data_IF_177603618536
#
_entry.id   IF_177603618536
#
_cell.length_a   1.000
_cell.length_b   1.000
_cell.length_c   1.000
_cell.angle_alpha   90.00
_cell.angle_beta   90.00
_cell.angle_gamma   90.00
#
_symmetry.space_group_name_H-M   'P 1'
#
loop_
_entity.id
_entity.type
_entity.pdbx_description
1 polymer ?
#
# COMPACT_ATOMS: atom_id res chain seq x y z
N UNK A 1 -7.01 35.20 -44.23
CA UNK A 1 -6.57 34.91 -42.88
C UNK A 1 -6.34 33.42 -42.62
N UNK A 2 -5.19 32.67 -42.52
CA UNK A 2 -5.01 31.85 -41.86
C UNK A 2 -4.24 31.77 -40.59
N UNK A 3 -5.01 31.36 -39.55
CA UNK A 3 -4.63 31.08 -38.03
C UNK A 3 -3.50 30.13 -38.31
N UNK A 4 -2.64 30.25 -38.17
CA UNK A 4 -1.72 29.13 -37.65
C UNK A 4 -1.51 28.89 -36.41
N UNK A 5 -2.28 27.47 -36.28
CA UNK A 5 -2.15 26.55 -34.74
C UNK A 5 -0.18 26.26 -34.74
N UNK A 6 0.23 26.93 -34.15
CA UNK A 6 1.81 26.80 -33.61
C UNK A 6 1.44 25.00 -33.25
N UNK A 7 1.44 24.02 -33.57
CA UNK A 7 1.96 23.02 -32.93
C UNK A 7 3.04 22.68 -31.80
N UNK A 8 2.74 23.11 -30.83
CA UNK A 8 3.68 22.78 -29.61
C UNK A 8 4.62 21.47 -29.92
N UNK A 9 5.48 21.66 -30.17
CA UNK A 9 6.87 20.58 -30.51
C UNK A 9 6.96 19.78 -28.86
N UNK A 10 6.19 19.08 -28.85
CA UNK A 10 6.49 18.38 -27.48
C UNK A 10 7.87 17.76 -27.29
N UNK A 11 8.45 18.56 -27.22
CA UNK A 11 10.51 17.95 -26.34
C UNK A 11 9.94 16.17 -25.85
N UNK A 12 10.74 15.82 -26.93
CA UNK A 12 10.91 14.54 -26.34
C UNK A 12 11.64 14.12 -24.41
N UNK A 13 10.26 13.28 -23.78
CA UNK A 13 10.17 13.21 -22.34
C UNK A 13 12.31 13.24 -21.93
N UNK A 14 12.12 13.64 -20.82
CA UNK A 14 13.75 13.96 -20.02
C UNK A 14 13.35 13.00 -19.26
N UNK A 15 14.74 11.74 -19.77
CA UNK A 15 15.06 10.66 -18.43
C UNK A 15 15.58 11.53 -17.12
N UNK A 16 14.67 11.28 -15.85
CA UNK A 16 14.16 11.87 -14.79
C UNK A 16 15.25 10.99 -14.08
N UNK A 17 15.96 11.50 -12.52
CA UNK A 17 16.83 10.44 -11.61
C UNK A 17 16.08 10.41 -10.49
N UNK A 18 15.30 8.89 -10.02
CA UNK A 18 14.48 8.80 -9.42
C UNK A 18 14.93 8.17 -7.87
N UNK A 19 14.67 8.68 -7.00
CA UNK A 19 14.83 7.82 -5.59
C UNK A 19 13.35 7.04 -5.51
N UNK A 20 13.78 6.09 -5.41
CA UNK A 20 12.60 4.70 -5.18
C UNK A 20 12.98 4.21 -3.94
N UNK A 21 11.69 4.52 -2.48
CA UNK A 21 11.33 4.51 -1.90
C UNK A 21 10.39 3.18 -1.17
N UNK A 22 10.55 1.87 -1.28
CA UNK A 22 9.90 0.71 -1.03
C UNK A 22 10.51 -0.37 -0.40
N UNK A 23 9.67 -1.15 0.39
CA UNK A 23 9.76 -2.50 1.40
C UNK A 23 10.03 -3.62 -0.50
N UNK A 24 11.52 -3.96 -0.29
CA UNK A 24 11.57 -4.83 -1.46
C UNK A 24 12.19 -6.94 -1.19
N UNK A 25 12.06 -6.90 0.35
CA UNK A 25 12.11 -8.01 0.93
C UNK A 25 10.88 -9.05 0.14
N UNK A 26 11.10 -10.32 -0.11
CA UNK A 26 10.44 -11.35 -0.43
C UNK A 26 9.37 -11.39 0.21
N UNK A 27 9.44 -11.59 1.56
CA UNK A 27 7.73 -11.02 2.33
C UNK A 27 6.97 -9.74 2.06
N UNK A 28 7.86 -9.09 0.82
CA UNK A 28 7.16 -7.94 0.82
C UNK A 28 5.85 -7.82 0.60
N UNK A 29 4.52 -6.98 1.24
CA UNK A 29 3.42 -6.78 0.46
C UNK A 29 3.10 -6.24 -0.97
N UNK A 30 2.45 -5.16 -0.70
CA UNK A 30 2.05 -4.43 -2.07
C UNK A 30 3.11 -4.32 -2.90
N UNK A 31 3.97 -3.23 -2.13
CA UNK A 31 5.45 -2.11 -2.41
C UNK A 31 6.44 -2.94 -2.89
N UNK A 32 6.39 -4.32 -2.71
CA UNK A 32 6.96 -5.40 -3.48
C UNK A 32 6.50 -6.16 -4.63
N UNK A 33 5.41 -5.85 -4.28
CA UNK A 33 5.02 -6.77 -5.98
C UNK A 33 5.02 -5.51 -6.79
N UNK A 34 4.52 -4.33 -6.58
CA UNK A 34 4.02 -3.23 -7.51
C UNK A 34 5.64 -2.95 -7.79
N UNK A 35 6.72 -2.61 -7.19
CA UNK A 35 8.20 -2.83 -7.43
C UNK A 35 8.51 -3.50 -8.70
N UNK A 36 8.27 -4.96 -8.57
CA UNK A 36 8.95 -5.96 -9.27
C UNK A 36 8.01 -5.96 -10.55
N UNK A 37 7.49 -5.28 -11.12
CA UNK A 37 6.15 -5.28 -12.22
C UNK A 37 6.60 -4.20 -12.42
N UNK A 38 7.04 -2.59 -11.86
CA UNK A 38 6.89 -2.00 -12.89
C UNK A 38 8.68 -1.16 -13.46
N UNK A 39 9.20 -1.04 -11.90
CA UNK A 39 10.55 -0.91 -12.15
C UNK A 39 11.25 -1.45 -13.15
N UNK A 40 11.25 -2.76 -13.78
CA UNK A 40 12.03 -3.04 -15.15
C UNK A 40 11.63 -2.63 -16.27
N UNK A 41 10.07 -1.55 -16.27
CA UNK A 41 10.01 -1.12 -17.31
C UNK A 41 9.80 0.71 -17.27
N UNK A 42 10.14 1.20 -16.05
CA UNK A 42 10.24 2.52 -15.67
C UNK A 42 11.47 2.74 -15.78
N UNK A 43 12.92 1.93 -15.75
CA UNK A 43 14.16 1.55 -15.89
C UNK A 43 14.28 2.12 -17.22
N UNK A 44 13.49 1.63 -18.33
CA UNK A 44 13.81 2.02 -19.98
C UNK A 44 13.89 3.50 -20.07
N UNK A 45 13.11 4.13 -19.46
CA UNK A 45 12.72 5.40 -19.32
C UNK A 45 13.89 6.39 -18.54
N UNK A 46 14.11 6.12 -17.40
CA UNK A 46 14.32 6.68 -16.19
C UNK A 46 15.47 6.08 -15.36
N UNK A 47 16.36 7.08 -14.81
CA UNK A 47 17.70 6.75 -13.75
C UNK A 47 17.02 6.26 -12.48
N UNK A 48 16.57 5.03 -12.18
CA UNK A 48 15.81 4.73 -10.47
C UNK A 48 17.03 4.26 -9.92
N UNK A 49 17.30 4.53 -8.66
CA UNK A 49 17.81 4.28 -7.50
C UNK A 49 17.33 3.48 -6.54
N UNK A 50 17.47 2.76 -5.91
CA UNK A 50 16.29 1.97 -4.73
C UNK A 50 16.70 2.27 -3.64
N UNK A 51 15.98 2.86 -2.47
CA UNK A 51 16.45 2.79 -1.02
C UNK A 51 15.71 2.09 -0.24
N UNK A 52 16.24 1.20 0.07
CA UNK A 52 15.43 -0.12 1.31
C UNK A 52 16.12 0.25 2.48
N UNK A 53 16.29 -0.71 3.82
CA UNK A 53 16.76 -1.05 4.76
C UNK A 53 17.38 -2.55 4.63
N UNK A 54 17.38 -2.50 3.16
CA UNK A 54 18.66 -3.68 3.07
C UNK A 54 20.39 -3.02 2.59
N UNK A 55 21.22 -3.79 3.13
CA UNK A 55 22.49 -3.08 2.62
C UNK A 55 23.33 -3.93 1.32
N UNK A 56 22.47 -4.62 0.48
CA UNK A 56 22.86 -4.97 -0.73
C UNK A 56 23.21 -4.11 -1.80
N UNK A 57 23.56 -3.75 -2.39
CA UNK A 57 24.41 -2.94 -3.48
C UNK A 57 23.60 -2.86 -4.72
N UNK A 58 22.60 -4.36 -5.13
CA UNK A 58 21.81 -4.02 -6.02
C UNK A 58 20.69 -4.62 -5.67
N UNK A 59 19.36 -4.50 -5.57
CA UNK A 59 18.38 -4.87 -5.98
C UNK A 59 17.26 -4.94 -7.15
N UNK A 60 16.76 -6.27 -7.64
CA UNK A 60 16.10 -5.97 -8.74
C UNK A 60 16.67 -5.49 -10.20
N UNK A 61 18.19 -5.76 -9.97
CA UNK A 61 19.13 -4.86 -11.30
C UNK A 61 18.90 -3.50 -11.33
N UNK A 62 18.56 -2.96 -10.10
CA UNK A 62 19.04 -1.60 -10.26
C UNK A 62 19.73 -1.22 -8.77
N UNK A 63 20.73 -0.49 -8.65
CA UNK A 63 21.54 0.58 -7.63
C UNK A 63 20.57 0.23 -6.58
N UNK A 64 21.05 -0.47 -5.39
CA UNK A 64 20.13 -0.34 -4.41
C UNK A 64 20.92 0.24 -3.18
N UNK A 65 20.81 1.50 -2.30
CA UNK A 65 21.48 2.58 -1.13
C UNK A 65 20.67 1.63 0.01
N UNK A 66 20.97 2.33 1.03
CA UNK A 66 20.64 2.12 2.54
C UNK A 66 19.68 3.05 2.65
N UNK A 67 18.48 3.52 3.06
CA UNK A 67 17.94 4.53 3.24
C UNK A 67 18.34 5.89 4.04
N UNK A 68 18.98 5.60 4.63
CA UNK A 68 19.76 6.40 5.26
C UNK A 68 20.73 7.43 4.48
N UNK A 69 21.39 6.76 3.37
CA UNK A 69 22.13 7.44 2.26
C UNK A 69 21.74 8.01 1.61
N UNK A 70 20.02 8.66 1.41
CA UNK A 70 19.28 9.11 0.53
C UNK A 70 19.48 10.32 0.10
N UNK A 71 20.23 11.34 1.26
CA UNK A 71 20.17 12.64 1.58
C UNK A 71 21.25 12.62 0.79
N UNK A 72 22.63 12.16 1.11
CA UNK A 72 24.27 12.53 0.44
C UNK A 72 24.00 11.81 -0.71
N UNK A 73 23.56 11.08 -1.12
CA UNK A 73 23.03 10.47 -2.43
C UNK A 73 22.52 11.96 -3.45
N UNK A 74 21.78 12.53 -2.94
CA UNK A 74 20.93 13.71 -3.43
C UNK A 74 22.02 14.69 -3.11
N UNK A 75 22.37 15.06 -2.19
CA UNK A 75 23.73 16.17 -2.27
C UNK A 75 24.67 16.10 -3.57
N UNK A 76 25.53 15.19 -3.42
CA UNK A 76 26.48 14.33 -4.81
C UNK A 76 25.61 14.37 -6.17
N UNK A 77 24.93 13.97 -6.22
CA UNK A 77 23.89 14.24 -7.73
C UNK A 77 22.40 14.50 -7.23
N UNK A 78 21.59 15.52 -7.72
CA UNK A 78 20.17 15.84 -7.71
C UNK A 78 19.03 15.09 -7.61
N UNK A 79 18.26 14.16 -7.05
CA UNK A 79 17.63 13.51 -7.31
C UNK A 79 16.39 14.75 -8.27
N UNK A 80 15.49 14.51 -9.12
CA UNK A 80 14.62 14.95 -9.97
C UNK A 80 13.15 14.74 -8.86
N UNK A 81 12.81 13.57 -8.46
CA UNK A 81 11.85 12.66 -8.23
C UNK A 81 12.17 11.77 -6.73
N UNK A 82 11.56 12.05 -5.57
CA UNK A 82 11.81 11.07 -4.40
C UNK A 82 10.17 10.65 -4.59
N UNK A 83 10.02 9.11 -4.52
CA UNK A 83 8.76 8.48 -4.71
C UNK A 83 8.68 7.70 -3.62
N UNK A 84 7.73 7.22 -2.99
CA UNK A 84 7.58 6.72 -1.71
C UNK A 84 6.32 5.54 -1.82
N UNK A 85 6.73 4.59 -1.58
CA UNK A 85 5.07 3.32 -1.56
C UNK A 85 4.89 3.17 -0.28
N UNK A 86 3.91 3.50 0.31
CA UNK A 86 3.61 3.48 1.83
C UNK A 86 2.26 1.98 1.75
N UNK A 87 2.77 1.25 2.47
CA UNK A 87 1.92 0.22 2.83
C UNK A 87 2.41 -0.17 4.52
N UNK A 88 1.32 -0.73 5.03
CA UNK A 88 0.77 -0.90 6.52
C UNK A 88 1.56 -2.44 6.91
N UNK A 89 2.63 -1.95 8.10
CA UNK A 89 3.78 -2.84 8.04
C UNK A 89 5.33 -2.52 8.67
N UNK A 90 6.16 -3.55 9.43
CA UNK A 90 7.21 -3.05 9.93
C UNK A 90 7.88 -2.48 9.22
N UNK A 91 7.99 -3.69 8.01
CA UNK A 91 8.93 -3.25 6.95
C UNK A 91 9.17 -2.09 6.17
N UNK A 92 7.91 -1.10 6.44
CA UNK A 92 7.53 0.10 5.52
C UNK A 92 8.03 1.31 6.95
N UNK A 93 8.19 0.93 7.60
CA UNK A 93 8.73 2.10 8.80
C UNK A 93 9.55 3.15 8.02
N UNK A 94 11.14 2.45 7.27
CA UNK A 94 11.70 3.78 6.79
C UNK A 94 11.12 4.50 5.83
N UNK A 95 10.32 3.95 4.89
CA UNK A 95 9.77 5.13 4.26
C UNK A 95 9.00 6.18 4.55
N UNK A 96 7.93 5.58 5.94
CA UNK A 96 7.29 6.68 6.79
C UNK A 96 8.30 8.02 7.16
N UNK A 97 9.46 7.77 7.63
CA UNK A 97 10.28 8.53 8.25
C UNK A 97 11.17 9.63 7.08
N UNK A 98 11.24 8.67 5.97
CA UNK A 98 12.12 9.38 5.04
C UNK A 98 11.38 10.80 4.28
N UNK A 99 10.02 10.05 4.32
CA UNK A 99 8.78 11.06 3.70
C UNK A 99 8.81 12.28 4.58
N UNK A 100 9.19 12.56 6.28
CA UNK A 100 9.49 13.10 6.78
C UNK A 100 10.50 14.27 6.93
N UNK A 101 11.63 13.79 6.34
CA UNK A 101 12.89 14.62 5.91
C UNK A 101 12.55 15.08 4.81
N UNK A 102 12.76 14.14 3.52
CA UNK A 102 12.22 14.71 1.82
C UNK A 102 10.72 14.51 1.57
N UNK A 103 10.14 15.77 1.15
CA UNK A 103 8.79 15.30 0.38
C UNK A 103 9.08 15.06 -0.72
N UNK A 104 8.08 14.11 -0.93
CA UNK A 104 8.13 13.63 -2.55
C UNK A 104 6.78 12.93 -2.54
N UNK A 105 6.67 12.59 -4.03
CA UNK A 105 5.47 11.14 -4.65
C UNK A 105 5.22 10.50 -3.42
N UNK A 106 4.02 10.31 -2.82
CA UNK A 106 3.61 9.18 -2.18
C UNK A 106 2.64 8.50 -3.05
N UNK A 107 2.76 7.40 -2.93
CA UNK A 107 2.07 6.45 -2.98
C UNK A 107 1.53 5.62 -2.09
N UNK A 108 0.51 5.46 -1.90
CA UNK A 108 -0.48 4.98 -0.49
C UNK A 108 -1.46 4.18 -1.26
N UNK A 109 -1.22 2.56 -0.59
CA UNK A 109 -1.54 1.62 -0.34
C UNK A 109 -2.43 1.01 0.56
N UNK A 110 -1.76 1.21 1.63
CA UNK A 110 -2.93 1.24 2.84
C UNK A 110 -2.89 2.98 3.62
N UNK A 111 -4.74 2.76 3.70
CA UNK A 111 -5.13 4.20 4.69
C UNK A 111 -4.77 3.84 6.20
N UNK A 112 -5.26 2.59 6.62
CA UNK A 112 -5.01 2.11 7.74
C UNK A 112 -3.68 1.70 8.21
N UNK A 113 -2.77 2.42 8.43
CA UNK A 113 -1.24 2.81 8.95
C UNK A 113 -1.11 2.04 10.80
N UNK A 114 -2.11 0.72 10.72
CA UNK A 114 -2.45 0.43 12.40
C UNK A 114 -0.99 0.00 13.03
N UNK A 115 -0.27 -0.93 12.24
CA UNK A 115 1.06 -1.77 12.61
C UNK A 115 2.00 -0.84 12.80
N UNK A 116 1.81 -0.02 11.87
CA UNK A 116 2.61 1.65 11.57
C UNK A 116 2.57 2.36 12.86
N UNK A 117 1.45 2.57 13.00
CA UNK A 117 1.50 3.46 14.07
C UNK A 117 1.44 3.04 15.52
N UNK A 118 1.28 1.97 16.11
CA UNK A 118 1.51 0.68 17.39
C UNK A 118 2.91 0.61 17.58
N UNK A 119 3.70 0.12 16.94
CA UNK A 119 5.05 -0.03 17.10
C UNK A 119 6.15 1.18 16.93
N UNK A 120 5.20 1.79 15.69
CA UNK A 120 7.00 3.15 15.67
C UNK A 120 6.53 4.49 16.84
N UNK A 121 5.51 4.22 17.35
CA UNK A 121 5.54 5.16 18.27
C UNK A 121 5.43 5.06 20.01
N UNK A 122 5.50 3.76 20.02
CA UNK A 122 4.82 2.97 21.22
C UNK A 122 6.17 3.11 22.35
N UNK A 123 6.21 3.85 23.56
CA UNK A 123 7.21 3.92 24.19
C UNK A 123 8.19 5.08 23.60
N UNK A 124 7.85 5.44 22.20
CA UNK A 124 8.85 6.78 22.15
C UNK A 124 8.64 8.03 21.95
N UNK A 125 9.52 9.01 22.15
CA UNK A 125 8.84 10.58 22.80
C UNK A 125 8.26 11.02 21.97
N UNK A 126 7.84 10.62 20.64
CA UNK A 126 7.64 11.26 19.80
C UNK A 126 5.44 11.04 20.28
N UNK A 127 5.23 9.56 20.74
CA UNK A 127 4.15 8.82 21.03
C UNK A 127 3.08 9.89 21.25
N UNK A 128 3.37 10.72 22.53
CA UNK A 128 2.12 11.97 22.80
C UNK A 128 2.09 13.04 21.90
N UNK A 129 3.47 13.20 20.82
CA UNK A 129 3.19 14.46 19.87
C UNK A 129 2.00 13.86 18.91
N UNK A 130 2.41 12.49 18.38
CA UNK A 130 1.90 12.01 17.10
C UNK A 130 0.24 12.04 17.58
N UNK A 131 -0.25 11.21 18.78
CA UNK A 131 -1.23 11.00 19.26
C UNK A 131 -2.25 12.99 19.73
N UNK A 132 -1.53 13.52 19.62
CA UNK A 132 -1.35 14.85 20.24
C UNK A 132 -2.09 15.46 18.35
N UNK A 133 -1.31 15.37 17.39
CA UNK A 133 -1.22 15.59 15.99
C UNK A 133 -2.47 14.80 15.80
N UNK A 134 -2.89 13.78 15.56
CA UNK A 134 -4.62 13.07 15.61
C UNK A 134 -5.34 13.50 16.12
N UNK A 135 -5.03 13.72 17.57
CA UNK A 135 -6.53 14.04 18.52
C UNK A 135 -6.89 15.62 18.10
N UNK A 136 -5.79 16.26 17.43
CA UNK A 136 -6.35 17.85 17.20
C UNK A 136 -6.70 18.14 15.80
N UNK A 137 -6.48 16.86 15.14
CA UNK A 137 -6.60 16.78 13.88
C UNK A 137 -7.95 16.70 13.39
N UNK A 138 -8.54 15.45 14.44
CA UNK A 138 -9.92 14.69 13.79
C UNK A 138 -11.23 15.28 14.73
N UNK A 139 -12.34 15.29 13.74
CA UNK A 139 -13.76 15.92 13.89
C UNK A 139 -14.01 15.57 15.21
N UNK A 140 -14.36 15.77 16.49
CA UNK A 140 -15.21 15.37 17.53
C UNK A 140 -15.67 13.71 17.44
N UNK A 141 -16.28 13.60 16.70
CA UNK A 141 -16.56 12.44 16.52
C UNK A 141 -16.46 11.43 16.09
N UNK A 142 -14.84 11.53 15.09
CA UNK A 142 -13.76 11.08 14.79
C UNK A 142 -12.95 10.18 15.64
N UNK A 143 -12.62 11.78 16.70
CA UNK A 143 -11.74 11.16 17.86
C UNK A 143 -12.37 9.54 18.66
N UNK A 144 -13.26 9.25 18.82
CA UNK A 144 -13.95 7.99 19.05
C UNK A 144 -14.11 6.90 18.30
N UNK A 145 -13.83 6.69 17.20
CA UNK A 145 -13.28 6.03 16.62
C UNK A 145 -11.82 5.80 15.80
N UNK A 146 -11.23 7.09 16.27
CA UNK A 146 -9.68 6.78 15.96
C UNK A 146 -8.83 5.82 17.37
N UNK A 147 -9.74 5.77 18.22
CA UNK A 147 -9.21 4.89 19.20
C UNK A 147 -9.84 3.75 19.70
N UNK A 148 -10.35 3.20 18.37
CA UNK A 148 -10.77 1.65 18.18
C UNK A 148 -10.19 1.06 16.17
N UNK A 149 -9.16 1.46 15.95
CA UNK A 149 -8.18 1.86 14.75
C UNK A 149 -8.96 1.72 13.62
N UNK A 150 -10.27 2.07 13.42
CA UNK A 150 -11.09 2.61 12.40
C UNK A 150 -10.89 3.69 11.69
N UNK A 151 -9.69 4.06 12.03
CA UNK A 151 -9.68 5.56 11.40
C UNK A 151 -8.31 5.99 10.78
N UNK A 152 -8.24 6.52 8.93
CA UNK A 152 -7.31 6.52 8.54
C UNK A 152 -6.10 7.58 8.95
N UNK A 153 -5.00 6.23 9.14
CA UNK A 153 -3.83 6.77 9.88
C UNK A 153 -2.63 7.31 8.87
N UNK A 154 -3.29 6.92 7.40
CA UNK A 154 -2.23 7.80 6.47
C UNK A 154 -2.37 9.08 6.14
N UNK A 155 -2.99 9.87 6.87
CA UNK A 155 -3.67 11.28 6.85
C UNK A 155 -2.12 12.02 7.18
N UNK A 156 -1.30 12.02 7.83
CA UNK A 156 0.08 12.92 7.96
C UNK A 156 0.67 12.74 7.06
N UNK A 157 1.01 11.27 6.52
CA UNK A 157 1.86 10.93 5.61
C UNK A 157 1.65 12.22 4.25
N UNK A 158 0.02 11.79 4.14
CA UNK A 158 -0.63 12.69 3.00
C UNK A 158 -0.47 14.01 2.78
N UNK A 159 -0.80 14.44 4.40
CA UNK A 159 -0.02 15.69 4.44
C UNK A 159 1.22 16.47 4.02
N UNK A 160 2.28 15.69 4.52
CA UNK A 160 3.63 15.64 3.93
C UNK A 160 3.72 15.35 2.47
N UNK A 161 2.98 15.17 1.94
CA UNK A 161 3.16 14.97 0.35
C UNK A 161 2.46 15.75 -0.74
N UNK A 162 3.32 17.02 -1.00
CA UNK A 162 2.98 17.39 -2.19
C UNK A 162 2.22 17.11 -3.29
N UNK A 163 2.09 15.48 -3.97
CA UNK A 163 1.84 14.56 -4.55
C UNK A 163 1.11 13.25 -3.80
N UNK A 164 0.02 12.45 -3.99
CA UNK A 164 -0.71 11.41 -3.40
C UNK A 164 -1.27 10.82 -4.27
N UNK A 165 -0.61 9.37 -4.66
CA UNK A 165 -1.09 8.49 -5.83
C UNK A 165 -2.29 7.41 -4.18
N UNK A 166 -3.34 6.72 -4.72
CA UNK A 166 -3.65 6.15 -3.80
C UNK A 166 -4.17 4.98 -5.09
N UNK A 167 -3.86 3.90 -4.32
CA UNK A 167 -4.66 2.17 -4.98
C UNK A 167 -6.01 2.23 -5.03
N UNK A 168 -6.36 2.97 -4.60
CA UNK A 168 -8.02 3.02 -4.26
C UNK A 168 -8.77 4.28 -4.58
N UNK A 169 -10.43 4.00 -4.94
CA UNK A 169 -11.16 5.44 -5.67
C UNK A 169 -11.73 5.52 -3.95
N UNK A 170 -11.74 4.50 -3.14
CA UNK A 170 -12.21 4.65 -1.77
C UNK A 170 -11.31 5.68 -0.70
N UNK A 171 -10.14 4.94 -0.78
CA UNK A 171 -9.09 6.00 -0.07
C UNK A 171 -8.52 7.64 -0.99
N UNK A 172 -8.65 7.61 -1.99
CA UNK A 172 -8.78 8.72 -2.69
C UNK A 172 -9.83 9.71 -2.04
N UNK A 173 -11.64 9.73 -2.31
CA UNK A 173 -12.40 9.67 -2.17
C UNK A 173 -12.58 10.18 -0.34
N UNK A 174 -12.32 9.45 0.58
CA UNK A 174 -12.02 9.18 2.14
C UNK A 174 -11.09 10.18 2.57
N UNK A 175 -9.87 10.43 1.90
CA UNK A 175 -9.02 11.83 2.06
C UNK A 175 -9.02 12.68 1.60
N UNK A 176 -9.57 12.58 0.15
CA UNK A 176 -9.74 14.39 -0.24
C UNK A 176 -10.51 14.85 0.97
N UNK A 177 -11.79 13.92 1.10
CA UNK A 177 -12.69 14.99 1.49
C UNK A 177 -12.56 15.28 3.10
N UNK A 178 -11.09 15.03 3.57
CA UNK A 178 -10.56 15.17 4.75
C UNK A 178 -9.76 16.29 4.56
N UNK A 179 -9.06 16.41 3.63
CA UNK A 179 -7.83 17.42 3.32
C UNK A 179 -8.52 18.59 2.99
N UNK A 180 -9.98 18.73 1.72
CA UNK A 180 -10.46 19.79 1.42
C UNK A 180 -11.21 20.46 2.81
N UNK A 181 -11.56 19.81 3.71
CA UNK A 181 -12.00 20.93 5.14
C UNK A 181 -10.77 21.12 6.00
N UNK A 182 -9.87 21.25 5.41
CA UNK A 182 -8.46 21.48 6.30
C UNK A 182 -7.79 22.37 6.16
N UNK A 183 -7.41 22.30 4.38
CA UNK A 183 -6.22 22.60 3.23
C UNK A 183 -7.43 24.06 3.09
N UNK A 184 -7.38 25.24 3.94
CA UNK A 184 -7.81 26.59 3.33
C UNK A 184 -6.36 26.87 2.67
N UNK A 185 -5.36 26.35 2.82
CA UNK A 185 -3.58 26.05 2.23
C UNK A 185 -3.92 26.57 0.18
N UNK A 186 -3.14 27.43 0.24
CA UNK A 186 -2.95 27.86 -1.39
C UNK A 186 -3.42 26.65 -2.43
N UNK A 187 -4.29 27.25 -2.97
CA UNK A 187 -4.47 26.46 -4.51
C UNK A 187 -3.70 25.89 -5.09
N UNK A 188 -3.70 24.66 -5.07
CA UNK A 188 -2.51 23.71 -5.71
C UNK A 188 -1.32 23.32 -4.93
N UNK A 189 -1.27 23.51 -3.80
CA UNK A 189 -0.18 23.00 -2.55
C UNK A 189 0.05 21.30 -2.85
N UNK A 190 -0.99 20.37 -3.47
CA UNK A 190 -1.62 18.82 -2.81
C UNK A 190 -2.05 18.68 -3.99
N UNK A 191 -1.77 18.01 -4.53
CA UNK A 191 -2.43 16.96 -5.67
C UNK A 191 -2.94 15.61 -4.91
N UNK A 192 -3.96 15.11 -5.53
CA UNK A 192 -4.20 13.84 -4.89
C UNK A 192 -4.94 12.77 -5.99
N UNK A 193 -4.71 11.44 -6.62
CA UNK A 193 -4.86 10.76 -7.53
C UNK A 193 -5.09 9.35 -7.38
N UNK A 194 -6.14 8.72 -8.36
CA UNK A 194 -5.89 7.04 -8.11
C UNK A 194 -5.09 6.48 -9.06
N UNK A 195 -4.27 5.60 -8.91
CA UNK A 195 -3.77 5.02 -9.28
C UNK A 195 -3.59 3.59 -8.45
N UNK A 196 -4.13 2.26 -10.18
CA UNK A 196 -4.32 1.04 -9.70
C UNK A 196 -3.02 0.54 -9.89
N UNK A 197 -2.67 -0.35 -8.60
CA UNK A 197 -1.47 -1.06 -8.80
C UNK A 197 -1.88 -2.11 -9.78
N UNK A 198 -0.45 -2.57 -10.43
CA UNK A 198 0.03 -3.10 -11.47
C UNK A 198 -0.74 -4.86 -11.05
N UNK A 199 -1.15 -5.64 -12.44
CA UNK A 199 -1.54 -7.13 -12.26
C UNK A 199 -0.83 -7.67 -13.69
N UNK A 200 -0.24 -8.44 -12.93
CA UNK A 200 0.19 -9.60 -13.80
C UNK A 200 -0.67 -10.80 -13.86
N UNK A 201 -1.22 -11.33 -14.95
CA UNK A 201 -2.16 -12.63 -14.79
C UNK A 201 -1.23 -13.65 -15.75
N UNK A 202 -0.16 -13.45 -15.95
CA UNK A 202 1.06 -14.12 -17.00
C UNK A 202 1.12 -15.20 -15.83
N UNK A 203 0.77 -16.53 -17.00
CA UNK A 203 0.93 -18.27 -15.95
C UNK A 203 -0.05 -18.55 -15.63
N UNK A 204 -0.93 -17.77 -15.27
CA UNK A 204 -2.36 -18.47 -14.08
C UNK A 204 -3.10 -18.83 -15.74
N UNK A 205 -3.40 -20.22 -15.44
CA UNK A 205 -4.15 -20.81 -15.87
C UNK A 205 -5.75 -20.70 -16.50
N UNK A 206 -6.59 -21.27 -17.07
CA UNK A 206 -7.64 -20.55 -16.93
C UNK A 206 -8.29 -21.85 -15.93
N UNK A 207 -9.71 -21.48 -15.65
CA UNK A 207 -10.48 -22.21 -14.56
C UNK A 207 -10.43 -23.49 -14.68
N UNK A 208 -10.54 -24.32 -14.42
CA UNK A 208 -10.97 -26.12 -14.34
C UNK A 208 -12.44 -25.96 -14.94
N UNK A 209 -12.09 -27.05 -16.07
CA UNK A 209 -13.75 -27.12 -16.19
C UNK A 209 -14.45 -28.59 -15.48
N UNK A 210 -13.69 -29.52 -15.26
CA UNK A 210 -14.42 -30.52 -14.87
C UNK A 210 -14.10 -31.19 -13.72
N UNK A 211 -13.46 -30.00 -12.61
CA UNK A 211 -12.97 -30.64 -11.21
C UNK A 211 -14.37 -30.57 -10.66
N UNK A 212 -14.14 -31.15 -8.94
CA UNK A 212 -15.22 -30.75 -8.19
C UNK A 212 -15.00 -28.91 -8.04
N UNK A 213 -15.81 -28.86 -7.03
CA UNK A 213 -15.76 -26.85 -7.37
C UNK A 213 -14.68 -26.67 -5.91
N UNK A 214 -14.04 -26.24 -6.58
CA UNK A 214 -12.75 -25.70 -5.83
C UNK A 214 -12.73 -23.89 -5.68
N UNK A 215 -12.68 -23.95 -4.31
CA UNK A 215 -12.22 -22.20 -3.62
C UNK A 215 -11.18 -21.91 -3.23
N UNK A 216 -10.16 -21.08 -3.27
CA UNK A 216 -9.26 -20.31 -2.82
C UNK A 216 -9.32 -19.39 -1.68
N UNK A 217 -8.83 -18.86 -1.35
CA UNK A 217 -8.90 -17.87 0.39
C UNK A 217 -7.36 -17.58 0.59
N UNK A 218 -7.60 -16.28 1.09
CA UNK A 218 -6.36 -15.42 1.49
C UNK A 218 -6.63 -14.96 3.05
N UNK A 219 -7.93 -15.17 3.27
CA UNK A 219 -8.43 -14.50 4.73
C UNK A 219 -7.52 -14.88 5.91
N UNK A 220 -7.55 -13.71 6.87
CA UNK A 220 -7.17 -14.26 8.04
C UNK A 220 -7.97 -15.33 8.49
N UNK A 221 -7.49 -16.43 9.39
CA UNK A 221 -8.26 -17.16 10.21
C UNK A 221 -9.08 -16.33 11.59
N UNK A 222 -8.84 -15.23 11.83
CA UNK A 222 -9.58 -14.78 13.25
C UNK A 222 -10.65 -14.00 12.42
N UNK A 223 -11.16 -12.72 13.64
CA UNK A 223 -12.49 -12.54 13.27
C UNK A 223 -12.50 -11.68 11.68
N UNK A 224 -11.71 -11.36 11.45
CA UNK A 224 -11.65 -10.14 10.23
C UNK A 224 -11.78 -10.95 9.09
N UNK A 225 -10.93 -12.23 9.32
CA UNK A 225 -10.86 -12.84 7.57
C UNK A 225 -12.62 -13.52 7.50
N UNK A 226 -13.35 -13.16 8.62
CA UNK A 226 -14.60 -14.33 8.67
C UNK A 226 -14.73 -15.76 8.09
N UNK A 227 -13.23 -16.36 8.58
CA UNK A 227 -13.30 -18.22 8.30
C UNK A 227 -14.36 -18.52 9.07
N UNK A 228 -14.84 -18.06 10.20
CA UNK A 228 -15.85 -18.81 10.62
C UNK A 228 -17.53 -18.67 10.66
N UNK A 229 -17.97 -17.78 9.19
CA UNK A 229 -18.83 -17.50 8.75
C UNK A 229 -18.93 -18.51 7.03
N UNK A 230 -17.51 -18.69 6.80
CA UNK A 230 -17.34 -19.25 5.54
C UNK A 230 -17.50 -20.74 5.24
N UNK A 231 -16.11 -21.49 6.25
CA UNK A 231 -16.59 -22.53 6.29
C UNK A 231 -17.28 -23.67 7.08
N UNK A 232 -18.65 -22.97 8.00
CA UNK A 232 -20.04 -23.54 8.14
C UNK A 232 -20.62 -24.13 6.60
N UNK A 233 -20.39 -22.22 6.00
CA UNK A 233 -21.31 -22.08 4.69
C UNK A 233 -21.00 -23.33 3.61
N UNK A 234 -19.36 -23.27 3.53
CA UNK A 234 -18.97 -24.65 2.60
C UNK A 234 -19.21 -25.94 3.33
N UNK A 235 -19.20 -26.13 4.08
CA UNK A 235 -19.75 -27.89 4.99
C UNK A 235 -21.31 -27.86 4.24
N UNK A 236 -21.85 -26.91 4.42
CA UNK A 236 -23.41 -26.94 4.34
C UNK A 236 -24.11 -27.09 2.87
N UNK A 237 -22.70 -27.35 2.11
CA UNK A 237 -22.84 -27.77 0.20
C UNK A 237 -23.04 -29.21 0.33
N UNK A 238 -23.98 -29.89 -0.60
CA UNK A 238 -24.58 -30.67 -0.88
C UNK A 238 -23.93 -31.64 -1.78
N UNK A 239 -22.88 -30.97 -2.56
CA UNK A 239 -22.03 -31.42 -3.47
C UNK A 239 -20.44 -31.89 -2.92
N UNK A 240 -19.39 -32.42 -3.22
CA UNK A 240 -18.21 -32.44 -3.06
C UNK A 240 -17.09 -30.83 -4.06
N UNK A 241 -16.61 -30.54 -2.71
CA UNK A 241 -15.90 -29.23 -2.85
C UNK A 241 -14.12 -29.52 -2.15
N UNK A 242 -13.48 -28.38 -2.69
CA UNK A 242 -12.07 -28.23 -1.76
C UNK A 242 -11.72 -27.06 -1.38
N UNK A 243 -10.98 -26.40 -0.89
CA UNK A 243 -11.00 -25.26 -0.46
C UNK A 243 -9.36 -25.20 -0.34
N UNK A 244 -8.51 -24.56 -1.00
CA UNK A 244 -6.72 -24.24 -0.82
C UNK A 244 -6.90 -22.92 0.23
N UNK A 245 -6.49 -22.50 1.49
CA UNK A 245 -6.53 -21.89 2.23
C UNK A 245 -4.68 -20.96 2.22
N UNK A 246 -4.28 -20.14 1.67
CA UNK A 246 -3.17 -19.41 1.96
C UNK A 246 -3.16 -18.36 2.97
N UNK A 247 -2.08 -18.97 3.64
CA UNK A 247 -1.77 -18.08 5.16
C UNK A 247 -0.54 -18.02 5.55
N UNK A 248 -0.58 -16.86 6.30
CA UNK A 248 0.99 -16.76 6.86
C UNK A 248 1.32 -18.34 7.90
N UNK A 249 2.54 -18.12 8.30
CA UNK A 249 3.19 -19.31 8.87
C UNK A 249 2.60 -19.05 10.48
N UNK A 250 2.55 -17.66 10.78
CA UNK A 250 2.18 -17.39 12.05
C UNK A 250 0.40 -17.89 12.38
N UNK A 251 -0.16 -17.97 11.15
CA UNK A 251 -1.54 -18.34 11.36
C UNK A 251 -1.67 -19.23 11.20
N UNK A 252 -1.02 -20.51 11.02
CA UNK A 252 -1.27 -21.61 10.61
C UNK A 252 -2.04 -22.37 12.23
N UNK A 253 -1.96 -22.19 13.13
CA UNK A 253 -2.12 -23.06 14.34
C UNK A 253 -3.97 -22.27 14.40
N UNK A 254 -4.33 -21.10 14.15
CA UNK A 254 -5.36 -20.61 14.42
C UNK A 254 -6.70 -21.35 12.74
N UNK A 255 -5.59 -21.33 11.97
CA UNK A 255 -6.40 -22.32 10.95
C UNK A 255 -6.96 -23.55 10.77
N UNK A 256 -5.53 -24.33 11.43
CA UNK A 256 -5.88 -25.52 12.02
C UNK A 256 -6.97 -25.63 13.11
N UNK A 257 -6.97 -24.48 14.34
CA UNK A 257 -8.15 -25.12 15.34
C UNK A 257 -9.50 -24.85 14.36
N UNK A 258 -9.86 -23.84 13.43
CA UNK A 258 -10.90 -23.49 13.10
C UNK A 258 -11.34 -24.81 12.00
N UNK A 259 -10.72 -25.09 11.08
CA UNK A 259 -10.32 -26.14 10.48
C UNK A 259 -10.90 -27.57 11.11
N UNK A 260 -10.21 -28.31 12.35
CA UNK A 260 -10.58 -29.01 13.44
C UNK A 260 -12.39 -29.12 13.48
N UNK A 261 -12.40 -27.42 14.27
CA UNK A 261 -13.74 -27.18 15.00
C UNK A 261 -14.88 -27.25 13.85
N UNK A 262 -15.21 -26.93 12.76
CA UNK A 262 -15.73 -27.32 11.75
C UNK A 262 -15.86 -28.38 11.03
N UNK A 263 -14.73 -29.12 11.03
CA UNK A 263 -14.66 -31.12 11.08
C UNK A 263 -14.83 -30.91 9.26
N UNK A 264 -13.76 -30.14 8.80
CA UNK A 264 -13.54 -30.42 7.35
C UNK A 264 -12.02 -30.23 6.61
N UNK A 265 -11.49 -30.86 7.59
CA UNK A 265 -9.87 -31.38 7.77
C UNK A 265 -9.61 -31.98 6.17
N UNK A 266 -10.59 -32.91 6.10
CA UNK A 266 -10.59 -33.45 4.47
C UNK A 266 -10.73 -32.78 3.31
N UNK A 267 -11.58 -31.69 3.31
CA UNK A 267 -11.47 -30.80 2.30
C UNK A 267 -10.86 -29.60 2.22
N UNK A 268 -10.22 -29.32 3.67
CA UNK A 268 -9.22 -28.04 3.10
C UNK A 268 -7.61 -27.94 3.13
N UNK A 269 -7.03 -27.63 2.30
CA UNK A 269 -5.62 -27.67 2.57
C UNK A 269 -4.84 -26.15 2.58
N UNK A 270 -4.37 -25.92 3.87
CA UNK A 270 -3.38 -24.93 4.00
C UNK A 270 -1.87 -25.18 3.46
N UNK A 271 -1.85 -24.04 2.51
CA UNK A 271 -0.33 -23.59 2.08
C UNK A 271 -0.01 -22.00 2.87
N UNK A 272 1.36 -22.46 3.63
CA UNK A 272 2.36 -21.59 4.30
C UNK A 272 3.15 -20.53 3.45
N UNK A 273 2.94 -19.17 3.67
CA UNK A 273 3.84 -18.09 3.11
C UNK A 273 3.23 -17.21 2.19
N UNK A 274 2.39 -16.21 2.53
CA UNK A 274 1.74 -15.28 1.46
C UNK A 274 2.67 -14.84 0.61
N UNK A 275 2.33 -15.00 -0.76
CA UNK A 275 3.19 -14.51 -1.83
C UNK A 275 1.85 -14.39 -2.99
N UNK A 276 2.12 -13.55 -4.14
CA UNK A 276 1.27 -13.36 -4.92
C UNK A 276 1.41 -14.51 -5.79
N UNK A 277 3.10 -15.23 -6.32
CA UNK A 277 3.14 -16.21 -7.06
C UNK A 277 2.56 -17.36 -6.52
N UNK A 278 2.42 -17.78 -5.35
CA UNK A 278 1.96 -18.87 -4.66
C UNK A 278 0.29 -18.76 -5.02
N UNK A 279 0.19 -17.66 -4.24
CA UNK A 279 -1.47 -17.31 -4.99
C UNK A 279 -1.83 -17.81 -6.22
N UNK A 280 -0.87 -17.48 -7.74
CA UNK A 280 -1.14 -17.41 -8.94
C UNK A 280 -1.33 -18.98 -8.87
N UNK A 281 -0.12 -20.00 -8.27
CA UNK A 281 0.23 -21.37 -8.59
C UNK A 281 -2.03 -21.83 -8.05
N UNK A 282 -2.45 -21.33 -6.56
CA UNK A 282 -3.28 -21.92 -6.39
C UNK A 282 -4.52 -21.59 -7.14
N UNK A 283 -4.83 -20.01 -7.49
CA UNK A 283 -5.43 -20.18 -8.63
C UNK A 283 -5.63 -20.49 -10.39
N UNK A 284 -5.09 -20.86 -10.51
CA UNK A 284 -4.67 -21.81 -11.37
C UNK A 284 -5.28 -23.60 -11.03
N UNK A 285 -5.68 -23.71 -10.27
CA UNK A 285 -6.44 -24.96 -9.75
C UNK A 285 -7.83 -24.73 -9.32
N UNK A 286 -8.15 -23.23 -9.15
CA UNK A 286 -9.27 -22.69 -8.37
C UNK A 286 -10.51 -22.33 -9.15
N UNK A 287 -11.79 -22.44 -9.07
CA UNK A 287 -12.89 -21.50 -9.79
C UNK A 287 -13.48 -20.37 -9.37
N UNK A 288 -13.19 -20.42 -7.97
CA UNK A 288 -13.95 -19.21 -6.54
C UNK A 288 -12.52 -19.00 -6.07
N UNK A 289 -12.31 -17.14 -5.84
CA UNK A 289 -11.85 -17.02 -4.50
C UNK A 289 -12.20 -15.96 -3.70
N UNK A 290 -12.38 -16.74 -2.14
CA UNK A 290 -13.22 -16.04 -1.57
C UNK A 290 -12.16 -15.06 -0.70
N UNK A 291 -12.90 -13.53 -0.73
CA UNK A 291 -12.07 -12.34 0.02
C UNK A 291 -12.98 -11.61 0.71
N UNK A 292 -13.16 -12.89 1.91
CA UNK A 292 -14.14 -11.30 3.18
C UNK A 292 -13.13 -10.70 3.71
N UNK A 293 -13.35 -9.57 4.13
CA UNK A 293 -12.61 -8.74 5.39
C UNK A 293 -14.03 -8.10 6.23
N UNK A 294 -13.39 -8.05 7.20
CA UNK A 294 -14.35 -6.96 7.89
C UNK A 294 -13.01 -5.77 8.47
N UNK A 295 -11.74 -5.40 7.87
CA UNK A 295 -11.08 -4.79 7.87
C UNK A 295 -10.98 -3.92 6.62
N UNK A 296 -11.44 -2.18 7.09
CA UNK A 296 -11.07 -1.21 5.89
C UNK A 296 -9.49 -1.46 5.64
N UNK A 297 -9.17 -1.86 5.01
CA UNK A 297 -7.69 -2.20 3.54
C UNK A 297 -8.25 -1.40 3.26
N UNK A 298 -7.15 -0.30 2.83
CA UNK A 298 -7.53 0.48 2.16
C UNK A 298 -7.27 0.52 0.25
N UNK A 299 -7.22 -0.48 0.15
CA UNK A 299 -7.14 -1.16 -0.79
C UNK A 299 -7.52 -2.77 -1.37
N UNK A 300 -7.57 -2.84 -2.90
CA UNK A 300 -8.46 -4.18 -3.24
C UNK A 300 -7.62 -4.87 -3.07
N UNK A 301 -6.05 -5.73 -2.54
CA UNK A 301 -4.72 -6.08 -2.86
C UNK A 301 -4.67 -6.72 -3.86
N UNK A 302 -3.32 -7.64 -4.19
CA UNK A 302 -3.26 -7.89 -5.20
C UNK A 302 -3.59 -9.51 -5.46
N UNK A 303 -4.07 -9.76 -4.51
CA UNK A 303 -4.73 -11.41 -4.20
C UNK A 303 -5.86 -11.45 -5.41
N UNK A 304 -6.82 -10.30 -4.22
CA UNK A 304 -8.29 -10.30 -4.67
C UNK A 304 -8.47 -10.08 -7.00
N UNK A 305 -7.36 -8.87 -6.83
CA UNK A 305 -7.33 -8.61 -8.26
C UNK A 305 -7.00 -9.74 -9.44
N UNK A 306 -5.59 -10.22 -8.89
CA UNK A 306 -5.40 -11.56 -10.09
C UNK A 306 -6.48 -12.35 -9.67
N UNK A 307 -7.08 -12.71 -8.97
CA UNK A 307 -8.41 -13.57 -9.05
C UNK A 307 -9.16 -13.13 -9.78
N UNK A 308 -9.62 -11.75 -9.61
CA UNK A 308 -10.82 -10.77 -11.00
C UNK A 308 -9.96 -11.16 -12.29
N UNK A 309 -8.85 -10.46 -12.74
CA UNK A 309 -8.30 -10.97 -13.78
C UNK A 309 -8.03 -11.95 -14.47
N UNK A 310 -7.43 -13.36 -14.06
CA UNK A 310 -7.00 -14.69 -14.15
C UNK A 310 -8.81 -15.00 -14.20
N UNK A 311 -9.61 -14.17 -13.81
CA UNK A 311 -11.37 -15.15 -14.57
C UNK A 311 -11.83 -15.77 -12.93
N UNK A 312 -11.65 -15.94 -12.15
CA UNK A 312 -12.07 -16.47 -11.16
C UNK A 312 -13.19 -15.86 -10.53
N UNK A 313 -14.52 -16.85 -10.50
CA UNK A 313 -15.37 -15.83 -9.51
C UNK A 313 -14.75 -15.61 -7.70
N UNK A 314 -15.19 -13.90 -7.70
CA UNK A 314 -15.17 -13.52 -6.50
C UNK A 314 -16.04 -13.13 -5.94
N UNK A 315 -15.78 -14.13 -4.40
CA UNK A 315 -17.23 -13.49 -3.12
C UNK A 315 -16.31 -12.31 -2.26
N UNK A 316 -17.17 -11.25 -2.35
CA UNK A 316 -16.31 -10.18 -1.48
C UNK A 316 -17.06 -9.31 -0.66
N UNK A 317 -16.78 -8.77 0.71
CA UNK A 317 -17.37 -7.89 1.39
C UNK A 317 -17.99 -6.58 0.63
N UNK A 318 -18.87 -6.42 0.72
CA UNK A 318 -19.56 -5.30 0.26
C UNK A 318 -19.32 -4.36 1.15
N UNK A 319 -17.96 -4.06 1.08
CA UNK A 319 -17.51 -2.78 2.21
C UNK A 319 -16.17 -1.70 1.80
N UNK A 320 -16.35 -0.60 2.19
CA UNK A 320 -14.91 0.15 1.51
C UNK A 320 -14.61 -0.20 0.07
N UNK A 321 -13.54 -0.95 -0.32
CA UNK A 321 -12.89 -1.09 -1.79
C UNK A 321 -13.93 -2.45 -2.41
N UNK A 322 -14.56 -2.76 -1.49
CA UNK A 322 -15.47 -4.26 -1.88
C UNK A 322 -16.73 -3.57 -2.65
N UNK A 323 -16.61 -2.25 -2.32
CA UNK A 323 -17.86 -1.47 -3.27
C UNK A 323 -17.27 -1.11 -4.74
N UNK A 324 -16.30 -0.70 -4.88
CA UNK A 324 -15.64 -0.30 -6.25
C UNK A 324 -15.66 -1.25 -6.99
N UNK A 325 -15.74 -2.62 -6.76
CA UNK A 325 -15.95 -3.69 -7.83
C UNK A 325 -17.68 -3.85 -8.30
N UNK A 326 -17.79 -3.63 -9.38
CA UNK A 326 -18.87 -3.70 -9.98
C UNK A 326 -19.37 -5.10 -9.48
N UNK A 327 -21.18 -4.77 -9.13
CA UNK A 327 -21.90 -6.08 -8.79
C UNK A 327 -21.92 -7.14 -10.03
N UNK A 328 -21.29 -6.93 -11.19
CA UNK A 328 -21.48 -8.24 -12.49
C UNK A 328 -20.55 -9.23 -12.48
N UNK A 329 -19.22 -8.29 -11.60
CA UNK A 329 -17.96 -9.06 -11.89
C UNK A 329 -17.91 -9.65 -10.42
N UNK A 330 -18.23 -9.55 -9.21
CA UNK A 330 -18.32 -10.58 -7.80
C UNK A 330 -19.61 -10.37 -6.89
N UNK A 331 -19.63 -11.63 -6.20
CA UNK A 331 -20.63 -11.59 -5.54
C UNK A 331 -19.83 -10.99 -3.95
N UNK A 332 -21.04 -9.81 -3.92
CA UNK A 332 -21.05 -9.05 -2.71
C UNK A 332 -22.02 -9.35 -1.66
N UNK A 333 -20.88 -9.41 -0.43
CA UNK A 333 -21.66 -9.99 0.81
C UNK A 333 -21.65 -9.12 1.98
N UNK A 334 -22.91 -8.61 2.26
CA UNK A 334 -22.87 -7.64 3.14
C UNK A 334 -22.41 -7.89 4.64
N UNK A 335 -21.50 -7.14 5.54
CA UNK A 335 -21.17 -7.87 6.62
C UNK A 335 -22.45 -7.28 7.83
N UNK A 336 -22.86 -8.68 8.94
CA UNK A 336 -23.78 -8.55 9.75
C UNK A 336 -24.44 -9.36 9.90
N UNK A 337 -25.69 -9.85 10.48
CA UNK A 337 -26.40 -10.54 11.36
C UNK A 337 -26.64 -11.58 10.16
N UNK A 338 -26.85 -10.96 8.79
CA UNK A 338 -27.22 -11.96 7.81
C UNK A 338 -26.22 -12.65 6.93
N UNK A 339 -25.11 -12.38 7.12
CA UNK A 339 -24.11 -12.62 6.50
C UNK A 339 -23.87 -14.46 6.33
N UNK A 340 -24.14 -15.08 7.04
CA UNK A 340 -23.73 -16.26 6.61
C UNK A 340 -24.66 -17.24 5.90
N UNK A 341 -25.89 -16.56 6.16
CA UNK A 341 -27.15 -16.80 5.11
C UNK A 341 -27.03 -16.21 3.87
N UNK A 342 -26.57 -15.12 3.70
CA UNK A 342 -26.34 -14.51 2.27
C UNK A 342 -24.70 -15.42 1.27
N UNK A 343 -24.02 -15.61 2.37
CA UNK A 343 -23.01 -16.55 2.12
C UNK A 343 -23.23 -18.47 1.54
N UNK A 344 -24.24 -18.36 2.27
CA UNK A 344 -24.76 -19.77 2.00
C UNK A 344 -25.20 -19.82 0.56
N UNK A 345 -26.49 -18.65 0.49
CA UNK A 345 -27.33 -18.49 -0.86
C UNK A 345 -26.24 -18.38 -2.19
N UNK A 346 -25.24 -17.76 -2.30
CA UNK A 346 -24.18 -17.95 -3.16
C UNK A 346 -23.36 -18.72 -3.49
N UNK A 347 -23.28 -19.38 -2.35
CA UNK A 347 -22.46 -20.86 -2.42
C UNK A 347 -23.45 -21.90 -3.00
N UNK A 348 -24.76 -21.80 -3.20
CA UNK A 348 -25.75 -22.58 -3.36
C UNK A 348 -25.77 -21.79 -4.78
N UNK A 349 -25.96 -20.85 -5.31
CA UNK A 349 -26.16 -20.22 -6.58
C UNK A 349 -25.15 -20.32 -7.40
N UNK A 350 -23.72 -20.54 -6.92
CA UNK A 350 -22.32 -21.05 -7.96
C UNK A 350 -22.04 -22.08 -8.35
N UNK A 351 -23.30 -23.36 -7.45
CA UNK A 351 -23.20 -24.83 -8.14
C UNK A 351 -24.40 -24.85 -9.01
N UNK A 352 -25.16 -23.83 -9.35
CA UNK A 352 -26.42 -23.70 -10.13
C UNK A 352 -26.11 -22.83 -11.52
N UNK A 353 -24.70 -22.60 -11.64
CA UNK A 353 -24.45 -21.52 -12.55
C UNK A 353 -23.25 -21.48 -13.51
N UNK A 354 -23.32 -21.12 -14.45
CA UNK A 354 -21.81 -21.19 -15.25
C UNK A 354 -21.40 -20.25 -15.13
N UNK A 355 -19.90 -20.29 -14.49
CA UNK A 355 -19.21 -19.53 -13.80
C UNK A 355 -18.83 -18.23 -14.97
N UNK A 356 -18.28 -19.42 -15.91
CA UNK A 356 -17.83 -17.99 -17.00
C UNK A 356 -18.46 -16.91 -17.35
N UNK A 357 -19.44 -16.81 -17.58
CA UNK A 357 -20.40 -15.56 -18.02
C UNK A 357 -20.35 -14.43 -16.79
N UNK A 358 -19.83 -14.54 -15.80
CA UNK A 358 -20.08 -13.99 -14.67
C UNK A 358 -18.51 -13.48 -14.03
N UNK A 359 -17.48 -13.64 -15.01
CA UNK A 359 -16.38 -13.79 -14.93
C UNK A 359 -15.64 -12.46 -15.52
N UNK A 360 -16.02 -12.62 -16.98
CA UNK A 360 -15.79 -11.86 -18.26
C UNK A 360 -15.56 -10.45 -18.12
N UNK A 361 -16.45 -9.37 -17.02
CA UNK A 361 -16.15 -8.24 -16.80
C UNK A 361 -15.45 -8.00 -16.01
N UNK A 362 -15.29 -8.81 -15.16
CA UNK A 362 -13.85 -8.34 -13.87
C UNK A 362 -13.13 -8.49 -14.39
N UNK A 363 -12.57 -9.51 -15.72
CA UNK A 363 -11.30 -9.78 -16.29
C UNK A 363 -11.11 -8.78 -16.91
N UNK A 364 -11.83 -8.04 -17.78
CA UNK A 364 -11.74 -6.72 -18.68
C UNK A 364 -11.73 -5.40 -18.11
N UNK A 365 -12.49 -5.70 -16.97
CA UNK A 365 -11.70 -4.50 -15.76
C UNK A 365 -9.79 -3.95 -15.63
N UNK A 366 -9.55 -5.65 -15.26
CA UNK A 366 -8.27 -5.85 -14.57
C UNK A 366 -7.47 -5.30 -15.55
N UNK A 367 -8.07 -6.05 -16.71
CA UNK A 367 -6.74 -5.70 -18.01
C UNK A 367 -6.94 -4.24 -18.70
N UNK A 368 -7.67 -3.54 -18.36
CA UNK A 368 -7.99 -2.44 -18.98
C UNK A 368 -7.07 -1.57 -17.61
N UNK A 369 -7.50 -1.17 -16.44
CA UNK A 369 -6.94 -0.87 -15.27
C UNK A 369 -5.74 -0.52 -14.54
N UNK A 370 -5.58 -2.16 -14.63
CA UNK A 370 -4.31 -2.31 -13.93
C UNK A 370 -3.58 -3.02 -14.67
N UNK A 371 -2.41 -3.14 -15.79
CA UNK A 371 -1.68 -3.12 -16.86
C UNK A 371 -0.31 -2.85 -16.62
N UNK A 372 -0.13 -3.42 -16.33
CA UNK A 372 1.62 -2.82 -16.05
C UNK A 372 1.96 -1.63 -16.62
N UNK A 373 2.00 -1.82 -17.65
CA UNK A 373 2.65 -0.86 -18.81
C UNK A 373 1.71 0.35 -18.83
N UNK A 374 0.54 0.19 -18.95
CA UNK A 374 -0.24 1.56 -18.54
C UNK A 374 0.12 2.37 -17.12
N UNK A 375 0.05 1.08 -16.34
CA UNK A 375 0.81 2.06 -14.69
C UNK A 375 1.54 2.81 -14.66
N UNK A 376 2.85 2.15 -15.57
CA UNK A 376 3.91 2.42 -15.58
C UNK A 376 4.06 3.81 -16.38
N UNK A 377 3.38 4.01 -17.70
CA UNK A 377 3.12 5.40 -18.51
C UNK A 377 2.21 6.21 -17.49
N UNK A 378 1.69 6.03 -16.92
CA UNK A 378 0.57 6.92 -15.79
C UNK A 378 1.67 7.54 -15.19
N UNK A 379 2.78 6.56 -14.48
CA UNK A 379 3.38 6.99 -13.57
C UNK A 379 4.75 7.89 -13.77
N UNK A 380 5.59 7.45 -15.47
CA UNK A 380 6.18 8.15 -16.25
C UNK A 380 6.13 9.43 -16.12
N UNK A 381 4.87 10.07 -16.58
CA UNK A 381 3.67 11.12 -17.09
C UNK A 381 3.96 11.84 -15.55
N UNK A 382 3.53 11.22 -14.98
CA UNK A 382 3.41 12.25 -13.51
C UNK A 382 4.50 12.84 -12.65
N UNK A 383 5.66 11.84 -13.07
CA UNK A 383 7.04 11.97 -13.00
C UNK A 383 7.28 13.35 -13.67
N UNK A 384 7.37 13.29 -15.05
CA UNK A 384 7.41 14.19 -15.71
C UNK A 384 6.95 15.58 -15.37
N UNK A 385 5.35 15.42 -15.14
CA UNK A 385 4.69 16.54 -15.20
C UNK A 385 5.49 17.65 -13.84
N UNK A 386 5.88 16.40 -12.44
CA UNK A 386 5.44 16.94 -11.10
C UNK A 386 7.43 17.27 -11.00
N UNK A 387 8.15 16.75 -11.49
CA UNK A 387 9.60 17.41 -11.37
C UNK A 387 9.74 18.85 -11.83
N UNK A 388 9.37 19.10 -12.12
CA UNK A 388 9.48 21.07 -11.91
C UNK A 388 9.13 21.79 -10.86
N UNK A 389 8.10 21.03 -10.11
CA UNK A 389 7.35 21.22 -8.85
C UNK A 389 8.39 21.17 -7.49
N UNK A 390 8.45 19.74 -7.97
CA UNK A 390 9.42 19.08 -6.87
C UNK A 390 11.26 19.73 -6.49
N UNK A 391 11.57 20.20 -7.52
CA UNK A 391 12.87 20.84 -7.44
C UNK A 391 12.77 22.03 -6.58
N UNK A 392 11.41 23.03 -6.86
CA UNK A 392 11.05 23.98 -5.91
C UNK A 392 10.31 23.80 -4.37
N UNK A 393 10.14 22.65 -4.37
CA UNK A 393 9.68 22.62 -3.04
C UNK A 393 10.92 21.70 -2.10
N UNK A 394 11.69 20.81 -2.65
CA UNK A 394 12.80 20.66 -2.50
C UNK A 394 14.00 21.67 -1.57
N UNK A 395 13.64 22.62 -2.64
CA UNK A 395 14.97 23.68 -2.06
C UNK A 395 14.14 24.40 -0.48
N UNK A 396 12.89 24.84 -1.43
CA UNK A 396 12.09 25.23 0.44
C UNK A 396 12.38 24.26 1.07
N UNK A 397 12.21 23.06 1.11
CA UNK A 397 12.35 22.10 2.49
C UNK A 397 13.66 22.57 3.19
N UNK A 398 14.85 22.39 2.45
CA UNK A 398 16.06 22.63 2.67
C UNK A 398 16.73 23.93 3.31
N UNK A 399 15.87 24.70 2.84
CA UNK A 399 16.01 25.83 3.33
C UNK A 399 15.20 26.01 4.71
N UNK A 400 14.11 25.08 4.89
CA UNK A 400 13.27 25.07 6.05
C UNK A 400 14.30 24.23 7.42
N UNK A 401 14.77 22.96 6.81
CA UNK A 401 15.88 22.67 7.55
C UNK A 401 16.91 22.87 7.99
N UNK A 402 17.75 23.63 7.25
CA UNK A 402 18.88 24.30 7.62
C UNK A 402 18.82 25.42 8.43
N UNK A 403 17.20 26.31 8.40
CA UNK A 403 16.65 27.32 9.56
C UNK A 403 16.64 26.41 10.43
N UNK A 404 16.33 25.53 10.71
CA UNK A 404 16.02 24.68 12.08
C UNK A 404 17.03 24.36 12.51
N UNK A 405 17.29 23.68 11.99
CA UNK A 405 19.07 23.24 12.44
C UNK A 405 20.16 24.26 13.27
N UNK A 406 19.78 25.76 12.73
CA UNK A 406 20.68 26.60 13.36
C UNK A 406 20.01 26.84 14.36
N UNK A 407 18.89 26.69 14.23
CA UNK A 407 18.33 27.53 15.44
C UNK A 407 18.67 26.17 16.53
N UNK A 408 18.36 24.97 16.23
CA UNK A 408 18.33 23.87 17.40
C UNK A 408 19.95 24.43 17.85
N UNK A 409 21.06 24.63 17.31
CA UNK A 409 21.91 24.65 17.52
C UNK A 409 22.79 25.92 18.47
N UNK A 410 21.53 27.02 18.34
CA UNK A 410 21.81 28.07 18.76
C UNK A 410 21.14 27.59 20.27
N UNK A 411 19.98 27.25 20.40
CA UNK A 411 19.31 26.60 21.43
C UNK A 411 20.15 25.48 22.47
N UNK A 412 21.11 24.68 22.06
CA UNK A 412 21.68 23.51 22.65
C UNK A 412 22.94 24.51 23.29
N UNK A 413 23.43 25.54 22.42
CA UNK A 413 24.22 26.41 23.04
C UNK A 413 24.28 27.24 23.97
N UNK A 414 22.95 27.88 24.41
CA UNK A 414 22.52 28.76 24.90
C UNK A 414 22.23 27.71 26.56
N UNK A 415 21.51 26.69 26.26
CA UNK A 415 21.46 25.63 27.54
C UNK A 415 22.96 25.32 27.65
N UNK A 416 23.82 24.82 26.81
CA UNK A 416 25.49 24.75 27.52
C UNK A 416 26.08 25.88 27.86
N UNK A 417 25.86 26.73 28.31
CA UNK A 417 26.31 27.65 28.62
C UNK A 417 25.65 28.14 30.26
N UNK A 418 24.96 27.65 31.02
CA UNK A 418 24.53 26.81 32.05
C UNK A 418 25.19 25.39 32.91
N UNK A 419 26.11 25.70 33.15
CA UNK A 419 27.02 24.70 33.88
C UNK A 419 25.90 23.03 34.22
N UNK A 420 25.15 22.59 33.41
CA UNK A 420 25.01 21.32 33.57
C UNK A 420 25.68 20.02 32.63
N UNK A 421 27.24 19.96 32.60
CA UNK A 421 27.80 20.00 31.38
C UNK A 421 27.67 18.38 30.47
N UNK A 422 27.27 17.17 31.81
CA UNK A 422 27.69 16.07 31.23
C UNK A 422 26.66 15.19 30.20
N UNK A 423 25.25 15.50 30.38
CA UNK A 423 24.61 14.97 29.56
C UNK A 423 24.33 15.64 28.53
N UNK A 424 25.19 16.78 28.27
CA UNK A 424 24.22 17.30 27.21
C UNK A 424 25.31 17.14 26.39
N UNK A 425 26.61 16.78 26.25
CA UNK A 425 27.50 16.77 25.39
C UNK A 425 27.80 15.14 25.11
N UNK A 426 27.25 13.92 25.82
CA UNK A 426 26.78 13.14 24.86
C UNK A 426 25.54 13.16 23.83
N UNK A 427 24.72 14.11 24.06
CA UNK A 427 23.14 14.83 23.21
C UNK A 427 23.88 15.52 22.50
N UNK A 428 25.02 16.20 22.55
CA UNK A 428 25.61 17.08 21.01
C UNK A 428 26.38 16.03 20.09
N UNK A 429 26.94 15.04 20.30
CA UNK A 429 27.87 14.02 20.07
C UNK A 429 26.97 12.80 19.05
N UNK A 430 25.70 12.60 19.57
CA UNK A 430 24.62 11.47 19.22
C UNK A 430 23.97 12.61 18.23
N UNK A 431 23.49 13.71 18.19
CA UNK A 431 23.21 14.77 17.10
C UNK A 431 24.36 15.14 16.16
N UNK A 432 25.42 15.24 16.74
CA UNK A 432 26.32 15.47 15.34
C UNK A 432 26.38 14.34 14.84
N UNK A 433 26.83 12.77 15.59
CA UNK A 433 27.09 11.49 14.42
C UNK A 433 25.54 11.62 14.02
N UNK A 434 24.49 12.13 13.69
CA UNK A 434 23.76 11.83 13.23
C UNK A 434 22.75 12.56 12.23
N UNK A 435 23.42 13.57 12.63
CA UNK A 435 23.74 14.77 11.44
C UNK A 435 25.24 14.72 10.32
N UNK A 436 25.89 14.14 11.12
CA UNK A 436 26.93 13.29 9.71
C UNK A 436 26.56 12.55 9.12
N UNK A 437 25.99 11.36 9.79
CA UNK A 437 25.43 9.80 9.29
C UNK A 437 24.32 10.82 8.32
N UNK A 438 23.38 11.67 8.55
CA UNK A 438 22.64 12.88 7.48
C UNK A 438 23.32 13.30 6.26
N UNK A 439 24.67 13.41 6.49
CA UNK A 439 25.50 14.36 5.37
C UNK A 439 25.34 15.79 5.92
N UNK A 440 24.69 16.18 6.94
CA UNK A 440 25.13 17.79 7.49
C UNK A 440 26.30 17.90 7.73
N UNK A 441 27.28 18.55 7.28
CA UNK A 441 28.24 18.92 7.70
C UNK A 441 27.96 20.43 8.63
N UNK A 442 28.51 20.44 9.44
CA UNK A 442 29.00 22.00 10.51
C UNK A 442 29.05 23.12 9.34
#
# INVERSE_FOLDING_TARGET
MADGMEAHSMAAPRSLRIAWFSDLTDAGGISSYCSKLLLPILANEHQIELFSESFATTLLGLPNHHYLKAYSCHREQPFDIFFYQLEDGAAARFVRTYLGIMPGITWVHDLFLSDLGAEATHNSPWEHSIEQFYNNSLPFAARSIARHNAWPRAYREVALSPITLFSSQYGLKEISTMISSRIEAEPGAHRAEYLAIPISCAGISAPPQHAPLSFATVCRPGLEGRAYKFLPALKGLGSPWQLTWLIDPAEQSAAEILIREFSVVDQVTLVLGRSPEKWSEILSSSHVAIHLSSTALGHLGPYLQLALGSGRLAIVSDTFHGEEIPSTSAFKITPGIHEYAQISRVFEAIQKTQLRTLTLPAQKMVASENDPARIALCLSKIFQESAPQMAIIMQRWQALYQSAHVALLAEVKELTSSSELNEIDVYKELLSQSFLELGWSS
#
